data_IF_989373660813
#
_entry.id   IF_989373660813
#
_cell.length_a   1.000
_cell.length_b   1.000
_cell.length_c   1.000
_cell.angle_alpha   90.00
_cell.angle_beta   90.00
_cell.angle_gamma   90.00
#
_symmetry.space_group_name_H-M   'P 1'
#
loop_
_entity.id
_entity.type
_entity.pdbx_description
1 polymer ?
#
# COMPACT_ATOMS: atom_id res chain seq x y z
N UNK A 1 4.08 6.28 9.78
CA UNK A 1 5.35 6.77 9.73
C UNK A 1 5.46 7.80 9.07
N UNK A 2 5.98 8.82 9.50
CA UNK A 2 5.95 10.02 9.08
C UNK A 2 7.46 10.52 8.43
N UNK A 3 7.64 10.42 7.14
CA UNK A 3 8.94 11.16 6.62
C UNK A 3 9.78 12.44 6.99
N UNK A 4 9.14 12.98 7.46
CA UNK A 4 9.22 14.75 7.57
C UNK A 4 9.78 15.39 6.17
N UNK A 5 10.40 16.41 6.36
CA UNK A 5 10.90 16.95 4.85
C UNK A 5 11.85 16.35 4.09
N UNK A 6 12.30 15.03 4.43
CA UNK A 6 13.44 14.38 3.94
C UNK A 6 13.60 13.66 2.54
N UNK A 7 12.24 13.64 1.72
CA UNK A 7 12.67 13.23 0.39
C UNK A 7 12.23 14.02 -0.66
N UNK A 8 13.21 14.88 -0.80
CA UNK A 8 13.54 15.67 -1.40
C UNK A 8 15.02 15.14 -2.26
N UNK A 9 15.48 14.11 -2.05
CA UNK A 9 16.47 13.72 -2.70
C UNK A 9 15.97 12.56 -3.54
N UNK A 10 17.00 12.39 -4.28
CA UNK A 10 17.09 11.70 -5.96
C UNK A 10 17.57 9.83 -5.51
N UNK A 11 18.59 9.63 -4.51
CA UNK A 11 19.52 9.08 -4.35
C UNK A 11 18.84 8.11 -2.97
N UNK A 12 18.90 6.77 -2.84
CA UNK A 12 18.36 5.99 -1.98
C UNK A 12 19.30 6.59 -0.14
N UNK A 13 21.03 6.71 -0.75
CA UNK A 13 22.07 6.55 0.02
C UNK A 13 21.99 8.06 0.57
N UNK A 14 21.32 8.84 0.42
CA UNK A 14 20.79 10.03 0.30
C UNK A 14 20.03 10.70 1.65
N UNK A 15 19.22 9.57 1.58
CA UNK A 15 18.02 9.67 2.54
C UNK A 15 18.39 9.85 3.88
N UNK A 16 17.69 11.01 4.61
CA UNK A 16 17.73 11.43 6.34
C UNK A 16 16.89 9.87 6.81
N UNK A 17 17.81 10.00 7.87
CA UNK A 17 16.99 8.55 9.02
C UNK A 17 15.77 8.42 8.78
N UNK A 18 14.49 9.65 9.36
CA UNK A 18 13.72 9.12 9.04
C UNK A 18 12.88 8.17 8.05
N UNK A 19 13.48 8.95 6.83
CA UNK A 19 12.87 8.42 5.77
C UNK A 19 13.63 7.05 5.02
N UNK A 20 15.20 6.91 5.49
CA UNK A 20 15.57 5.53 5.59
C UNK A 20 14.65 4.55 6.39
N UNK A 21 14.23 4.70 7.74
CA UNK A 21 14.16 3.69 8.35
C UNK A 21 12.34 3.66 7.85
N UNK A 22 11.74 4.50 7.24
CA UNK A 22 10.29 4.64 6.55
C UNK A 22 10.73 3.39 5.49
N UNK A 23 11.91 3.47 4.44
CA UNK A 23 11.95 2.59 3.35
C UNK A 23 11.96 1.25 4.01
N UNK A 24 12.81 0.83 5.00
CA UNK A 24 13.37 -0.13 5.99
C UNK A 24 11.98 -0.81 6.39
N UNK A 25 10.90 -0.20 6.59
CA UNK A 25 10.15 -0.50 7.75
C UNK A 25 9.43 -1.25 6.64
N UNK A 26 8.91 -0.22 5.33
CA UNK A 26 8.74 -1.26 4.20
C UNK A 26 8.81 -2.35 4.01
N UNK A 27 10.53 -2.54 3.85
CA UNK A 27 11.16 -3.78 3.29
C UNK A 27 11.62 -4.55 4.06
N UNK A 28 11.20 -4.49 5.27
CA UNK A 28 10.88 -5.60 6.64
C UNK A 28 9.50 -5.97 7.10
N UNK A 29 8.70 -5.26 6.14
CA UNK A 29 6.76 -5.91 6.70
C UNK A 29 7.03 -7.66 6.51
N UNK A 30 5.76 -7.80 7.42
CA UNK A 30 5.65 -9.42 6.65
C UNK A 30 4.27 -9.17 5.39
N UNK A 31 3.73 -8.06 5.63
CA UNK A 31 2.58 -7.64 4.76
C UNK A 31 2.25 -5.83 4.93
N UNK A 32 1.70 -5.62 3.77
CA UNK A 32 1.39 -3.86 3.80
C UNK A 32 -0.04 -3.87 3.60
N UNK A 33 -0.17 -2.89 4.22
CA UNK A 33 -1.74 -2.01 3.80
C UNK A 33 -1.60 -0.98 3.20
N UNK A 34 -1.14 -0.74 2.13
CA UNK A 34 -0.93 0.64 1.60
C UNK A 34 -2.37 1.68 1.22
N UNK A 35 -1.92 3.25 1.32
CA UNK A 35 -3.06 3.93 1.17
C UNK A 35 -2.42 5.38 0.76
N UNK A 36 -3.32 5.72 -0.07
CA UNK A 36 -2.59 7.10 -1.12
C UNK A 36 -4.14 8.12 -1.18
N UNK A 37 -4.05 9.31 -1.18
CA UNK A 37 -5.06 10.16 -1.44
C UNK A 37 -5.24 10.09 -2.87
N UNK A 38 -6.00 10.41 -3.86
CA UNK A 38 -5.98 10.62 -4.80
C UNK A 38 -5.91 12.08 -5.44
N UNK A 39 -4.72 12.52 -5.94
CA UNK A 39 -4.27 13.70 -6.37
C UNK A 39 -4.37 13.80 -8.25
N UNK A 40 -5.01 14.56 -8.67
CA UNK A 40 -5.19 14.83 -10.65
C UNK A 40 -5.61 13.52 -11.25
N UNK A 41 -6.11 12.47 -10.68
CA UNK A 41 -6.50 11.63 -11.24
C UNK A 41 -5.68 10.12 -10.51
N UNK A 42 -4.31 10.40 -9.73
CA UNK A 42 -3.34 9.78 -9.90
C UNK A 42 -3.08 9.07 -8.13
N UNK A 43 -2.36 8.30 -8.19
CA UNK A 43 -2.05 8.28 -6.21
C UNK A 43 -1.00 9.33 -6.11
N UNK A 44 -0.55 9.74 -4.67
CA UNK A 44 0.00 11.16 -4.44
C UNK A 44 1.34 10.95 -4.62
N UNK A 45 2.10 11.88 -5.62
CA UNK A 45 3.78 11.72 -6.29
C UNK A 45 4.75 11.80 -4.77
N UNK A 46 4.47 12.35 -3.57
CA UNK A 46 4.82 11.34 -2.36
C UNK A 46 4.97 10.06 -2.07
N UNK A 47 3.53 9.33 -2.52
CA UNK A 47 3.47 8.13 -2.41
C UNK A 47 4.04 7.18 -3.22
N UNK A 48 4.49 7.93 -4.52
CA UNK A 48 5.26 6.68 -5.83
C UNK A 48 6.68 7.36 -4.95
N UNK A 49 6.76 8.12 -4.50
CA UNK A 49 8.11 8.81 -4.46
C UNK A 49 9.15 7.97 -3.45
N UNK A 50 8.40 7.69 -2.37
CA UNK A 50 8.89 6.92 -0.98
C UNK A 50 8.56 4.97 -1.77
N UNK A 51 7.79 4.79 -2.48
CA UNK A 51 8.16 3.38 -3.59
C UNK A 51 9.53 3.35 -4.64
N UNK A 52 9.83 4.78 -5.31
CA UNK A 52 11.22 4.71 -5.76
C UNK A 52 12.69 4.61 -4.95
N UNK A 53 12.53 4.40 -3.59
CA UNK A 53 13.60 3.91 -2.90
C UNK A 53 13.46 2.41 -2.34
N UNK A 54 12.19 1.81 -2.65
CA UNK A 54 11.92 0.51 -2.12
C UNK A 54 12.66 -0.50 -3.28
N UNK A 55 13.54 -1.28 -2.40
CA UNK A 55 14.00 -2.56 -3.08
C UNK A 55 12.94 -3.37 -3.55
N UNK A 56 12.57 -3.58 -4.99
CA UNK A 56 12.02 -4.51 -5.90
C UNK A 56 11.68 -5.96 -4.88
N UNK A 57 13.50 -6.49 -5.46
CA UNK A 57 13.53 -8.11 -4.34
C UNK A 57 12.79 -8.02 -2.68
N UNK A 58 12.87 -7.09 -2.08
CA UNK A 58 12.28 -7.42 -0.55
C UNK A 58 10.73 -7.58 -1.00
N UNK A 59 10.13 -6.82 -2.02
CA UNK A 59 8.97 -7.10 -1.96
C UNK A 59 8.03 -7.89 -3.00
N UNK A 60 9.25 -8.80 -3.33
CA UNK A 60 8.69 -9.49 -4.02
C UNK A 60 7.46 -10.92 -3.08
N UNK A 61 6.38 -11.28 -3.75
CA UNK A 61 5.62 -12.46 -3.03
C UNK A 61 4.77 -11.84 -1.58
N UNK A 62 5.29 -10.12 -0.99
CA UNK A 62 4.64 -9.58 0.15
C UNK A 62 3.16 -9.14 -0.38
N UNK A 63 2.62 -10.11 0.47
CA UNK A 63 0.80 -9.38 1.06
C UNK A 63 0.58 -8.05 1.04
N UNK A 64 -0.06 -7.67 0.24
CA UNK A 64 -0.46 -6.32 -0.12
C UNK A 64 -1.91 -6.33 -0.24
N UNK A 65 -2.87 -5.37 0.64
CA UNK A 65 -3.71 -4.22 0.56
C UNK A 65 -3.67 -3.10 -0.13
N UNK A 66 -4.07 -2.86 -0.79
CA UNK A 66 -4.48 -1.69 -1.74
C UNK A 66 -5.55 -0.73 -0.98
N UNK A 67 -5.34 0.30 -0.59
CA UNK A 67 -7.02 1.71 -0.86
C UNK A 67 -6.52 2.53 -1.15
N UNK A 68 -7.42 3.28 -1.55
CA UNK A 68 -7.34 5.35 -2.08
C UNK A 68 -8.15 5.56 -1.27
N UNK A 69 -8.43 7.12 -1.38
CA UNK A 69 -9.82 7.95 -0.88
C UNK A 69 -9.34 9.16 -1.56
N UNK A 70 -11.07 9.54 -2.40
CA UNK A 70 -10.69 10.73 -3.29
C UNK A 70 -11.82 11.45 -3.09
N UNK A 71 -11.49 12.57 -3.97
CA UNK A 71 -13.02 13.65 -3.63
C UNK A 71 -14.36 13.13 -4.70
N UNK A 72 -14.60 11.86 -4.80
CA UNK A 72 -15.87 10.94 -5.42
C UNK A 72 -15.41 9.93 -5.73
N UNK A 73 -16.33 8.82 -6.46
CA UNK A 73 -16.33 8.00 -6.94
C UNK A 73 -15.81 7.58 -8.02
N UNK A 74 -15.64 8.75 -9.01
CA UNK A 74 -14.83 9.10 -10.45
C UNK A 74 -13.88 8.59 -10.56
N UNK A 75 -13.09 8.37 -9.37
CA UNK A 75 -11.42 8.09 -9.15
C UNK A 75 -11.45 6.95 -8.38
N UNK A 76 -12.83 6.12 -7.88
CA UNK A 76 -12.63 4.84 -7.52
C UNK A 76 -11.75 3.97 -8.41
N UNK A 77 -11.62 3.69 -9.63
CA UNK A 77 -10.40 2.75 -10.58
C UNK A 77 -9.62 3.37 -10.52
N UNK A 78 -8.60 4.21 -9.22
CA UNK A 78 -7.07 4.15 -9.61
C UNK A 78 -6.65 3.39 -8.85
N UNK A 79 -7.70 2.59 -7.56
CA UNK A 79 -6.83 1.25 -7.13
C UNK A 79 -6.70 0.09 -8.21
N UNK A 80 -7.19 -0.02 -9.39
CA UNK A 80 -7.15 -0.80 -10.29
C UNK A 80 -5.97 -0.27 -11.20
N UNK A 81 -6.18 0.89 -11.54
CA UNK A 81 -5.57 1.32 -12.97
C UNK A 81 -4.28 1.90 -12.49
N UNK A 82 -3.75 2.58 -11.40
CA UNK A 82 -2.87 2.77 -10.81
C UNK A 82 -2.09 2.10 -10.04
N UNK A 83 -2.69 2.08 -8.68
CA UNK A 83 -1.62 1.39 -7.37
C UNK A 83 -1.76 -0.15 -8.41
N UNK A 84 -2.56 -0.65 -8.54
CA UNK A 84 -2.23 -2.46 -9.08
C UNK A 84 -1.19 -2.48 -9.84
N UNK A 85 -0.97 -1.87 -10.59
CA UNK A 85 -0.16 -2.15 -12.14
C UNK A 85 1.85 -1.31 -10.81
N UNK A 86 1.46 -0.93 -10.04
CA UNK A 86 2.97 0.07 -9.46
C UNK A 86 3.12 -1.47 -8.40
N UNK A 87 2.04 -2.34 -7.71
CA UNK A 87 2.97 -3.14 -6.68
C UNK A 87 2.64 -4.46 -7.51
N UNK A 88 2.32 -4.63 -9.33
CA UNK A 88 2.43 -5.48 -9.92
C UNK A 88 4.18 -5.39 -10.35
N UNK A 89 4.67 -4.40 -10.22
CA UNK A 89 5.79 -4.03 -11.02
C UNK A 89 7.07 -4.93 -9.55
N UNK A 90 6.49 -5.03 -8.34
CA UNK A 90 7.15 -5.23 -7.24
C UNK A 90 6.86 -6.35 -7.33
N UNK A 91 5.90 -7.63 -8.34
CA UNK A 91 5.79 -8.84 -7.94
C UNK A 91 4.81 -9.22 -7.01
N UNK A 92 4.67 -7.66 -5.85
CA UNK A 92 3.89 -8.43 -4.49
C UNK A 92 2.08 -8.95 -4.92
N UNK A 93 2.06 -10.20 -3.77
CA UNK A 93 0.49 -10.65 -3.61
C UNK A 93 -0.48 -9.61 -3.32
N UNK A 94 -0.83 -9.27 -3.94
CA UNK A 94 -1.96 -8.55 -3.85
C UNK A 94 -2.98 -9.08 -3.42
N UNK A 95 -4.26 -8.45 -2.11
CA UNK A 95 -5.72 -9.25 -2.25
C UNK A 95 -6.25 -8.69 -3.51
N UNK A 96 -7.22 -9.76 -3.65
CA UNK A 96 -8.09 -9.65 -4.47
C UNK A 96 -9.03 -8.30 -4.33
N UNK A 97 -9.42 -8.07 -2.87
CA UNK A 97 -10.18 -6.73 -2.74
C UNK A 97 -9.57 -5.57 -2.49
N UNK A 98 -9.78 -5.04 -3.50
CA UNK A 98 -9.09 -3.17 -3.00
C UNK A 98 -10.12 -2.32 -2.48
N UNK A 99 -9.58 -1.53 -1.69
CA UNK A 99 -10.51 -0.51 -0.75
C UNK A 99 -10.78 1.01 -1.37
N UNK A 100 -11.58 1.70 -1.61
CA UNK A 100 -11.95 2.61 -2.11
C UNK A 100 -12.76 3.77 -1.22
N UNK A 101 -12.42 4.78 -0.81
CA UNK A 101 -13.48 5.54 0.35
C UNK A 101 -13.82 7.02 -0.34
N UNK A 102 -14.84 7.81 -0.54
CA UNK A 102 -15.16 8.90 -0.73
C UNK A 102 -15.24 9.63 0.19
N UNK A 103 -15.69 11.45 0.16
CA UNK A 103 -16.08 12.19 1.26
C UNK A 103 -16.91 11.52 2.35
N UNK A 104 -18.17 11.02 1.46
CA UNK A 104 -19.58 10.72 2.34
C UNK A 104 -19.47 9.56 2.52
N UNK A 105 -18.22 8.58 2.68
CA UNK A 105 -18.15 7.13 3.38
C UNK A 105 -17.39 7.51 4.44
N UNK A 106 -17.06 8.27 4.95
CA UNK A 106 -15.99 8.83 6.16
C UNK A 106 -16.82 10.17 6.74
N UNK A 107 -16.98 10.42 7.98
CA UNK A 107 -17.02 11.38 9.14
C UNK A 107 -16.10 11.08 10.28
N UNK A 108 -15.14 12.68 10.43
CA UNK A 108 -13.74 12.64 11.16
C UNK A 108 -13.21 11.71 11.04
N UNK A 109 -12.99 11.16 10.38
CA UNK A 109 -11.49 10.08 9.45
C UNK A 109 -12.01 8.88 10.02
N UNK A 110 -12.87 8.40 10.03
CA UNK A 110 -13.45 7.21 10.48
C UNK A 110 -14.01 6.22 9.10
N UNK A 111 -14.31 5.42 8.65
CA UNK A 111 -15.65 4.89 7.79
C UNK A 111 -16.52 4.72 7.98
N UNK A 112 -17.94 5.14 7.86
CA UNK A 112 -18.98 5.05 8.40
C UNK A 112 -19.78 4.99 7.44
N UNK A 113 -19.64 4.48 6.56
CA UNK A 113 -20.34 3.46 5.45
C UNK A 113 -19.94 2.43 5.57
N UNK A 114 -21.54 1.70 5.40
CA UNK A 114 -21.64 0.26 5.82
C UNK A 114 -20.72 -0.65 4.93
N UNK A 115 -21.06 -0.74 3.36
CA UNK A 115 -20.64 -1.34 2.07
C UNK A 115 -18.92 -1.28 2.25
N UNK A 116 -18.21 0.01 2.53
CA UNK A 116 -16.43 0.26 2.26
C UNK A 116 -16.49 -0.23 3.70
N UNK A 117 -16.54 -0.40 4.97
CA UNK A 117 -16.16 -1.17 6.00
C UNK A 117 -16.37 -2.75 6.47
N UNK A 118 -17.62 -3.04 5.27
CA UNK A 118 -17.37 -4.51 4.91
C UNK A 118 -16.50 -4.87 4.18
N UNK A 119 -16.31 -4.17 2.90
CA UNK A 119 -15.22 -4.57 2.21
C UNK A 119 -13.87 -4.33 2.48
N UNK A 120 -13.60 -3.44 3.57
CA UNK A 120 -12.33 -3.40 4.38
C UNK A 120 -12.41 -4.95 5.31
N UNK A 121 -13.46 -5.29 5.65
CA UNK A 121 -13.38 -6.67 6.41
C UNK A 121 -12.86 -7.63 5.45
N UNK A 122 -13.16 -7.58 4.11
CA UNK A 122 -13.05 -8.62 3.32
C UNK A 122 -11.47 -8.51 2.63
N UNK A 123 -10.73 -7.49 2.92
CA UNK A 123 -9.85 -7.58 2.70
C UNK A 123 -8.63 -7.52 3.53
N UNK A 124 -9.16 -7.57 4.59
CA UNK A 124 -8.46 -7.99 6.20
C UNK A 124 -8.22 -9.20 6.28
N UNK A 125 -9.43 -10.22 5.65
CA UNK A 125 -9.37 -12.07 5.86
C UNK A 125 -8.50 -12.65 4.60
N UNK A 126 -8.89 -11.60 3.59
CA UNK A 126 -7.56 -12.03 2.31
C UNK A 126 -6.29 -11.39 2.65
N UNK A 127 -5.97 -10.69 3.07
CA UNK A 127 -4.59 -10.31 3.37
C UNK A 127 -3.70 -11.41 4.32
N UNK A 128 -4.74 -11.56 5.62
CA UNK A 128 -4.57 -12.78 6.95
C UNK A 128 -4.37 -14.03 5.59
N UNK A 129 -5.29 -14.27 5.08
CA UNK A 129 -4.90 -15.78 3.99
C UNK A 129 -3.71 -15.31 3.40
N UNK A 130 -3.15 -14.27 2.67
CA UNK A 130 -2.34 -14.11 1.89
C UNK A 130 -1.19 -14.14 2.52
N UNK A 131 -0.76 -13.90 3.96
CA UNK A 131 0.23 -13.90 5.18
C UNK A 131 0.31 -15.33 5.32
N UNK A 132 -0.36 -16.06 5.72
CA UNK A 132 -0.50 -17.73 6.18
C UNK A 132 0.05 -18.19 5.18
N UNK A 133 0.28 -17.70 3.52
CA UNK A 133 0.19 -18.54 2.54
C UNK A 133 2.04 -18.37 2.09
N UNK A 134 2.19 -16.97 2.83
CA UNK A 134 3.63 -16.62 2.45
C UNK A 134 4.80 -17.04 3.48
N UNK A 135 4.36 -17.38 4.78
CA UNK A 135 4.48 -17.92 6.15
C UNK A 135 5.02 -19.13 5.54
N UNK A 136 4.19 -19.87 4.78
CA UNK A 136 4.43 -21.96 4.69
C UNK A 136 5.42 -21.65 3.36
N UNK A 137 5.47 -21.05 2.63
CA UNK A 137 6.63 -21.20 1.43
C UNK A 137 7.86 -20.53 2.09
N UNK A 138 7.83 -19.34 3.22
CA UNK A 138 8.97 -19.14 3.23
C UNK A 138 9.85 -20.00 4.01
N UNK A 139 9.27 -21.07 5.00
CA UNK A 139 9.19 -22.17 6.02
C UNK A 139 9.72 -23.31 5.40
N UNK A 140 9.36 -23.54 4.21
CA UNK A 140 9.91 -24.39 3.12
C UNK A 140 10.60 -23.98 2.16
N UNK A 141 11.38 -22.58 1.75
CA UNK A 141 12.29 -22.63 1.19
C UNK A 141 13.71 -22.63 2.16
N UNK A 142 14.01 -22.33 3.76
CA UNK A 142 14.72 -22.42 4.50
C UNK A 142 15.50 -23.30 5.38
N UNK A 143 14.68 -25.07 4.86
CA UNK A 143 15.10 -26.12 5.15
C UNK A 143 15.55 -27.24 3.51
#
# INVERSE_FOLDING_TARGET
>A
IDAGPGLGVALREDLPLPAAHLVAAIEGADALIVGTPVYQGGYAGLFKHVFDFVDPAKMAGMPVVLTATGGGLRHALVVEHSLRPLFGFFAAHMAPTSVYAGPDDMTDGRITDVLVAARLATAAVELAALLDVSRVIGAGAAA
#
